data_IF_850636595431
#
_entry.id   IF_850636595431
#
_cell.length_a   1.000
_cell.length_b   1.000
_cell.length_c   1.000
_cell.angle_alpha   90.00
_cell.angle_beta   90.00
_cell.angle_gamma   90.00
#
_symmetry.space_group_name_H-M   'P 1'
#
loop_
_entity.id
_entity.type
_entity.pdbx_description
1 polymer ?
#
# COMPACT_ATOMS: atom_id res chain seq x y z
N UNK A 1 -6.14 -1.89 -32.44
CA UNK A 1 -6.15 -2.32 -31.45
C UNK A 1 -6.26 -1.46 -30.13
N UNK A 2 -6.69 -1.82 -29.12
CA UNK A 2 -6.44 -1.37 -28.62
C UNK A 2 -5.74 -1.33 -27.33
N UNK A 3 -4.75 -0.09 -26.67
CA UNK A 3 -3.52 -0.39 -25.70
C UNK A 3 -4.52 -1.67 -24.35
N UNK A 4 -3.36 -2.53 -23.60
CA UNK A 4 -4.17 -3.09 -22.65
C UNK A 4 -4.44 -2.52 -21.58
N UNK A 5 -5.63 -2.66 -20.75
CA UNK A 5 -6.17 -1.65 -19.79
C UNK A 5 -5.09 -1.80 -18.64
N UNK A 6 -4.15 -0.97 -17.92
CA UNK A 6 -3.27 -1.58 -16.79
C UNK A 6 -4.43 -1.66 -15.95
N UNK A 7 -3.61 -2.91 -15.07
CA UNK A 7 -4.13 -3.79 -14.70
C UNK A 7 -3.82 -2.83 -12.79
N UNK A 8 -5.05 -2.60 -12.13
CA UNK A 8 -5.13 -2.25 -11.15
C UNK A 8 -4.25 -2.97 -10.36
N UNK A 9 -3.36 -2.63 -9.14
CA UNK A 9 -2.65 -3.69 -8.30
C UNK A 9 -2.58 -2.66 -6.61
N UNK A 10 -3.76 -2.56 -5.80
CA UNK A 10 -3.81 -1.27 -5.22
C UNK A 10 -3.68 -1.85 -3.59
N UNK A 11 -2.78 -1.64 -2.70
CA UNK A 11 -3.10 -1.58 -1.22
C UNK A 11 -3.66 -0.34 -0.40
N UNK A 12 -4.34 -0.70 0.17
CA UNK A 12 -5.20 0.41 1.20
C UNK A 12 -4.55 -0.28 2.57
N UNK A 13 -3.45 0.91 2.83
CA UNK A 13 -2.82 0.87 4.96
C UNK A 13 -3.30 2.21 5.37
N UNK A 14 -2.56 1.06 6.63
CA UNK A 14 -2.71 2.25 7.53
C UNK A 14 -2.79 0.98 9.27
N UNK A 15 -2.78 1.99 10.33
CA UNK A 15 -3.31 1.37 11.37
C UNK A 15 -4.58 0.48 11.55
N UNK A 16 -4.90 0.04 12.17
CA UNK A 16 -6.27 -0.87 12.98
C UNK A 16 -6.87 0.80 12.87
N UNK A 17 -8.61 0.32 13.08
CA UNK A 17 -9.47 1.26 12.99
C UNK A 17 -9.41 2.93 11.89
N UNK A 18 -8.45 2.78 10.76
CA UNK A 18 -8.29 3.97 10.16
C UNK A 18 -9.63 2.91 8.85
N UNK A 19 -10.02 1.81 9.11
CA UNK A 19 -10.95 1.55 7.41
C UNK A 19 -10.57 0.92 6.60
N UNK A 20 -9.48 0.68 6.25
CA UNK A 20 -8.71 -0.20 4.92
C UNK A 20 -9.69 -0.83 5.01
N UNK A 21 -10.94 -2.09 5.33
CA UNK A 21 -11.34 -3.27 4.66
C UNK A 21 -12.40 -2.65 4.19
N UNK A 22 -13.22 -1.65 4.82
CA UNK A 22 -14.49 -0.53 4.33
C UNK A 22 -14.06 0.26 3.13
N UNK A 23 -12.88 0.84 2.98
CA UNK A 23 -12.56 1.81 2.02
C UNK A 23 -11.74 1.02 1.00
N UNK A 24 -11.22 0.06 0.79
CA UNK A 24 -10.64 -1.25 0.01
C UNK A 24 -11.48 -2.03 -0.71
N UNK A 25 -12.85 -2.71 -0.23
CA UNK A 25 -13.88 -3.48 -0.61
C UNK A 25 -14.74 -2.18 -1.49
N UNK A 26 -15.20 -0.79 -0.89
CA UNK A 26 -15.51 0.23 -1.55
C UNK A 26 -14.69 0.73 -3.00
N UNK A 27 -13.49 0.79 -2.86
CA UNK A 27 -12.57 0.59 -4.11
C UNK A 27 -12.55 -0.06 -4.98
N UNK A 28 -12.61 -1.41 -4.34
CA UNK A 28 -12.43 -2.73 -5.27
C UNK A 28 -13.45 -2.51 -6.28
N UNK A 29 -15.04 -2.34 -5.74
CA UNK A 29 -15.85 -2.27 -6.69
C UNK A 29 -16.20 -1.01 -7.52
N UNK A 30 -15.25 0.16 -7.23
CA UNK A 30 -15.63 1.11 -7.91
C UNK A 30 -14.15 1.05 -9.23
N UNK A 31 -13.51 0.10 -9.16
CA UNK A 31 -12.73 -0.55 -10.57
C UNK A 31 -12.61 -1.48 -10.93
N UNK A 32 -13.70 -2.31 -10.42
CA UNK A 32 -14.02 -3.18 -11.16
C UNK A 32 -13.64 -4.56 -10.85
N UNK A 33 -12.50 -4.35 -9.68
CA UNK A 33 -11.44 -5.93 -9.48
C UNK A 33 -11.96 -6.19 -7.67
N UNK A 34 -11.29 -7.09 -7.79
CA UNK A 34 -11.50 -8.25 -6.57
C UNK A 34 -11.00 -7.43 -5.30
N UNK A 35 -11.69 -7.69 -4.33
CA UNK A 35 -11.13 -7.15 -3.08
C UNK A 35 -10.20 -8.60 -2.03
N UNK A 36 -9.31 -7.80 -1.60
CA UNK A 36 -8.86 -9.00 -0.46
C UNK A 36 -8.39 -8.24 0.51
N UNK A 37 -8.95 -9.42 1.48
CA UNK A 37 -8.58 -8.52 2.82
C UNK A 37 -6.88 -9.57 3.16
N UNK A 38 -5.98 -8.96 3.80
CA UNK A 38 -4.89 -9.55 4.01
C UNK A 38 -4.74 -10.26 5.42
N UNK A 39 -5.71 -9.96 6.84
CA UNK A 39 -5.64 -10.25 7.92
C UNK A 39 -6.04 -11.84 7.82
N UNK A 40 -6.99 -12.29 6.23
CA UNK A 40 -7.42 -13.95 5.76
C UNK A 40 -6.09 -14.47 5.86
N UNK A 41 -4.88 -13.96 5.02
CA UNK A 41 -3.47 -14.75 4.48
C UNK A 41 -2.36 -14.96 5.52
N UNK A 42 -2.84 -14.97 6.85
CA UNK A 42 -2.01 -15.04 7.62
C UNK A 42 -1.86 -16.39 7.98
N UNK A 43 -0.51 -17.04 8.45
CA UNK A 43 -0.22 -18.41 8.92
C UNK A 43 -0.77 -18.48 10.01
N UNK A 44 -1.08 -20.01 10.25
CA UNK A 44 -1.63 -20.30 11.73
C UNK A 44 -1.36 -20.09 13.11
N UNK A 45 0.36 -19.65 12.55
CA UNK A 45 1.22 -19.33 13.77
C UNK A 45 1.51 -18.49 14.29
N UNK A 46 0.72 -17.16 13.09
CA UNK A 46 0.70 -15.40 13.03
C UNK A 46 -0.72 -15.71 13.83
N UNK A 47 -1.72 -16.13 13.56
CA UNK A 47 -3.08 -16.08 14.03
C UNK A 47 -3.07 -16.94 15.72
N UNK A 48 -2.14 -17.67 16.06
CA UNK A 48 -2.01 -18.32 17.27
C UNK A 48 -1.47 -16.85 18.14
N UNK A 49 -0.58 -16.84 17.75
CA UNK A 49 0.23 -15.79 18.31
C UNK A 49 -0.34 -14.22 18.98
N UNK A 50 -1.18 -13.94 17.64
CA UNK A 50 -1.96 -12.61 17.98
C UNK A 50 -3.44 -13.18 19.36
N UNK A 51 -3.81 -14.58 18.75
CA UNK A 51 -4.88 -14.71 19.52
C UNK A 51 -4.40 -14.57 21.44
N UNK A 52 -2.98 -14.81 21.19
CA UNK A 52 -2.43 -15.35 22.48
C UNK A 52 -1.70 -13.31 22.72
N UNK A 53 -2.56 -12.44 22.60
CA UNK A 53 -2.10 -10.97 22.58
C UNK A 53 -0.59 -10.83 22.70
N UNK A 54 0.08 -11.93 21.81
CA UNK A 54 1.54 -11.72 21.46
C UNK A 54 1.93 -10.86 20.31
N UNK A 55 2.34 -9.75 20.17
CA UNK A 55 2.67 -9.04 19.04
C UNK A 55 3.67 -9.52 17.81
N UNK A 56 3.23 -9.65 17.01
CA UNK A 56 3.82 -10.16 15.63
C UNK A 56 5.30 -9.49 15.72
N UNK A 57 6.52 -10.21 14.95
CA UNK A 57 7.85 -9.42 14.47
C UNK A 57 7.89 -9.45 13.19
N UNK A 58 9.00 -8.82 12.65
CA UNK A 58 9.06 -8.97 11.15
C UNK A 58 9.31 -10.29 11.04
N UNK A 59 10.21 -11.23 11.22
CA UNK A 59 10.17 -12.85 10.98
C UNK A 59 8.57 -13.40 10.72
N UNK A 60 7.90 -12.86 11.72
CA UNK A 60 6.28 -13.36 11.57
C UNK A 60 5.88 -13.43 10.17
N UNK A 61 6.07 -11.35 10.28
CA UNK A 61 5.62 -10.65 8.89
C UNK A 61 5.97 -10.78 7.19
N UNK A 62 6.89 -11.33 7.37
CA UNK A 62 7.57 -11.23 5.83
C UNK A 62 6.74 -12.59 5.24
N UNK A 63 6.96 -13.70 5.59
CA UNK A 63 6.42 -15.36 4.76
C UNK A 63 4.54 -14.22 4.34
N UNK A 64 4.00 -13.81 5.26
CA UNK A 64 2.72 -13.22 5.68
C UNK A 64 2.32 -12.12 4.17
N UNK A 65 3.38 -11.15 4.09
CA UNK A 65 3.46 -10.22 3.25
C UNK A 65 4.36 -10.57 1.70
N UNK A 66 4.65 -12.04 1.49
CA UNK A 66 5.01 -12.59 0.38
C UNK A 66 3.88 -13.45 0.04
N UNK A 67 3.24 -13.83 0.74
CA UNK A 67 1.64 -14.34 0.23
C UNK A 67 1.13 -13.25 0.05
N UNK A 68 0.59 -12.30 0.60
CA UNK A 68 -0.20 -10.98 -0.31
C UNK A 68 0.18 -10.36 -1.31
N UNK A 69 1.39 -10.37 -1.46
CA UNK A 69 2.30 -9.95 -2.87
C UNK A 69 1.93 -11.06 -3.79
N UNK A 70 1.82 -12.30 -3.56
CA UNK A 70 1.53 -13.46 -4.57
C UNK A 70 0.11 -13.23 -4.96
N UNK A 71 -0.96 -13.26 -4.23
CA UNK A 71 -2.14 -13.46 -4.19
C UNK A 71 -2.63 -12.18 -5.63
N UNK A 72 -2.01 -11.18 -5.15
CA UNK A 72 -2.48 -9.64 -5.84
C UNK A 72 -1.61 -9.44 -7.00
N UNK A 73 -0.48 -10.12 -7.44
CA UNK A 73 0.13 -10.66 -8.15
C UNK A 73 -0.80 -11.49 -9.58
N UNK A 74 -1.27 -12.19 -8.59
CA UNK A 74 -1.98 -14.04 -9.43
C UNK A 74 -3.51 -13.06 -10.13
N UNK A 75 -3.94 -12.10 -9.29
CA UNK A 75 -5.56 -11.31 -9.62
C UNK A 75 -4.95 -10.93 -11.34
N UNK A 76 -5.61 -11.27 -12.31
CA UNK A 76 -5.61 -11.53 -13.61
C UNK A 76 -5.89 -9.97 -13.97
N UNK A 77 -7.17 -9.76 -13.20
CA UNK A 77 -8.33 -8.46 -13.81
C UNK A 77 -7.80 -7.31 -12.54
N UNK A 78 -6.88 -7.79 -11.99
CA UNK A 78 -6.24 -6.35 -10.45
C UNK A 78 -7.01 -6.99 -9.68
N UNK A 79 -6.05 -6.37 -8.47
CA UNK A 79 -7.09 -6.03 -6.83
C UNK A 79 -6.68 -5.16 -6.38
N UNK A 80 -7.64 -4.93 -5.10
CA UNK A 80 -7.72 -4.06 -3.77
C UNK A 80 -7.20 -4.70 -2.63
N UNK A 81 -6.35 -4.99 -1.96
CA UNK A 81 -5.81 -5.58 -0.98
C UNK A 81 -6.07 -4.68 0.56
N UNK A 82 -6.67 -4.73 1.39
CA UNK A 82 -6.43 -4.16 2.67
C UNK A 82 -5.74 -4.68 3.37
N UNK A 83 -3.83 -3.98 3.73
CA UNK A 83 -2.84 -4.71 4.46
C UNK A 83 -2.70 -3.30 5.19
N UNK A 84 -2.15 -4.24 6.36
CA UNK A 84 -1.16 -2.90 7.91
C UNK A 84 -0.23 -2.23 7.00
N UNK A 85 0.74 -2.93 6.45
CA UNK A 85 1.87 -2.34 5.44
C UNK A 85 2.43 -1.09 6.57
N UNK A 86 2.69 -1.21 7.85
CA UNK A 86 3.28 -0.09 8.23
C UNK A 86 4.44 0.59 8.46
N UNK A 87 5.81 -0.63 7.87
CA UNK A 87 7.10 -0.08 7.67
C UNK A 87 7.28 -0.30 6.13
N UNK A 88 8.14 0.56 6.23
CA UNK A 88 8.69 0.76 4.92
C UNK A 88 9.50 -0.40 3.97
N UNK A 89 10.18 -1.49 4.55
CA UNK A 89 10.69 -2.62 4.30
C UNK A 89 9.11 -3.71 3.89
N UNK A 90 8.01 -3.56 5.03
CA UNK A 90 7.45 -4.25 4.34
C UNK A 90 6.16 -3.92 3.14
N UNK A 91 6.16 -2.61 2.58
CA UNK A 91 5.98 -2.35 1.73
C UNK A 91 6.97 -2.82 0.22
N UNK A 92 8.28 -2.35 0.89
CA UNK A 92 9.15 -2.85 -0.05
C UNK A 92 9.05 -4.48 -0.67
N UNK A 93 8.93 -5.40 0.42
CA UNK A 93 8.50 -6.92 0.09
C UNK A 93 7.02 -6.82 -0.74
N UNK A 94 6.06 -6.11 -1.01
CA UNK A 94 4.80 -5.98 -1.88
C UNK A 94 5.23 -5.85 -2.97
N UNK A 95 6.16 -4.74 -2.98
CA UNK A 95 6.41 -3.48 -4.11
C UNK A 95 7.35 -4.88 -5.04
N UNK A 96 8.67 -5.75 -4.39
CA UNK A 96 9.12 -6.35 -5.33
C UNK A 96 8.05 -7.55 -5.98
N UNK A 97 7.23 -8.08 -5.39
CA UNK A 97 6.57 -8.77 -5.74
C UNK A 97 5.31 -8.67 -6.69
N UNK A 98 4.95 -7.27 -6.64
CA UNK A 98 4.00 -6.70 -7.79
C UNK A 98 4.63 -5.46 -8.11
N UNK A 99 4.92 -5.53 -9.44
CA UNK A 99 5.59 -3.97 -9.93
C UNK A 99 4.42 -3.32 -10.55
N UNK A 100 4.54 -1.76 -10.32
CA UNK A 100 3.44 -1.06 -10.60
C UNK A 100 2.13 -1.19 -9.35
N UNK A 101 2.93 -1.68 -8.15
CA UNK A 101 1.47 -1.08 -6.89
C UNK A 101 1.41 0.19 -6.53
N UNK A 102 0.44 0.29 -6.25
CA UNK A 102 -0.04 1.57 -5.73
C UNK A 102 -0.75 1.93 -4.40
N UNK A 103 0.07 2.22 -3.46
CA UNK A 103 -0.16 2.52 -1.74
C UNK A 103 -1.53 3.68 -1.61
N UNK A 104 -2.47 3.34 -0.91
CA UNK A 104 -3.58 3.95 -0.67
C UNK A 104 -3.81 4.04 1.14
N UNK A 105 -2.52 4.98 1.27
CA UNK A 105 -2.66 5.54 2.95
C UNK A 105 -3.72 6.54 3.68
N UNK A 106 -4.49 5.74 4.41
CA UNK A 106 -5.36 5.78 5.50
C UNK A 106 -4.80 6.86 6.70
N UNK A 107 -4.61 7.66 6.93
CA UNK A 107 -4.09 8.73 7.89
C UNK A 107 -5.40 9.36 8.46
N UNK A 108 -5.00 9.23 10.06
CA UNK A 108 -5.42 9.74 11.41
C UNK A 108 -4.66 10.24 12.27
N UNK A 109 -5.19 11.09 13.28
CA UNK A 109 -4.96 11.67 14.25
C UNK A 109 -5.07 10.34 15.76
N UNK A 110 -4.48 9.63 16.42
CA UNK A 110 -4.57 9.06 17.60
C UNK A 110 -5.63 9.08 17.93
N UNK A 111 -6.54 10.18 18.58
CA UNK A 111 -7.44 10.88 18.79
C UNK A 111 -8.65 9.98 18.09
N UNK A 112 -8.84 10.64 16.85
CA UNK A 112 -9.47 9.97 15.83
C UNK A 112 -9.77 8.33 15.72
N UNK A 113 -8.07 7.72 15.59
CA UNK A 113 -8.44 6.62 15.46
C UNK A 113 -9.51 5.60 16.40
N UNK A 114 -8.96 6.29 17.74
CA UNK A 114 -9.18 5.53 18.64
C UNK A 114 -10.87 6.25 19.41
N UNK A 115 -11.20 7.03 18.76
CA UNK A 115 -12.30 7.06 18.77
C UNK A 115 -13.35 5.99 18.09
N UNK A 116 -12.72 6.08 16.89
CA UNK A 116 -13.66 4.90 15.63
C UNK A 116 -13.55 3.48 16.01
N UNK A 117 -11.92 3.30 16.70
CA UNK A 117 -12.05 1.96 17.76
C UNK A 117 -13.32 1.75 18.71
N UNK A 118 -13.49 2.84 19.47
CA UNK A 118 -14.24 2.53 20.64
C UNK A 118 -16.06 2.89 20.47
N UNK A 119 -16.23 3.12 19.01
CA UNK A 119 -17.07 3.20 18.40
C UNK A 119 -18.01 1.77 17.76
N UNK A 120 -16.78 0.83 17.83
CA UNK A 120 -16.98 -0.80 17.80
C UNK A 120 -17.37 -1.77 18.82
N UNK A 121 -18.83 -1.56 19.10
CA UNK A 121 -19.44 -2.40 20.10
C UNK A 121 -18.73 -3.54 20.69
N UNK A 122 -18.41 -4.72 19.71
CA UNK A 122 -17.96 -5.80 19.74
C UNK A 122 -16.75 -6.59 19.80
N UNK A 123 -15.57 -5.57 19.46
CA UNK A 123 -14.19 -5.56 19.53
C UNK A 123 -13.59 -4.28 19.93
N UNK A 124 -13.39 -5.00 21.81
CA UNK A 124 -12.29 -3.82 22.19
C UNK A 124 -10.98 -3.69 21.87
N UNK A 125 -10.69 -3.11 21.08
CA UNK A 125 -9.22 -2.88 20.75
C UNK A 125 -8.04 -2.54 21.85
N UNK A 126 -6.94 -3.14 22.73
CA UNK A 126 -6.91 -1.78 23.41
C UNK A 126 -5.66 -1.09 23.10
N UNK A 127 -5.75 0.33 23.66
CA UNK A 127 -5.22 1.58 23.18
C UNK A 127 -3.43 1.42 23.47
N UNK A 128 -3.28 0.55 23.94
CA UNK A 128 -2.08 0.02 24.03
C UNK A 128 -1.12 -0.48 22.25
N UNK A 129 -2.24 -1.17 21.42
CA UNK A 129 -2.06 -1.71 20.53
C UNK A 129 -2.00 -0.81 19.36
N UNK A 130 -3.02 0.29 19.70
CA UNK A 130 -2.87 1.34 18.85
C UNK A 130 -1.97 2.26 18.72
N UNK A 131 -1.16 2.35 19.77
CA UNK A 131 0.17 3.09 20.03
C UNK A 131 1.30 2.38 19.38
N UNK A 132 1.27 1.14 19.47
CA UNK A 132 2.40 0.37 19.06
C UNK A 132 1.99 0.45 17.66
N UNK A 133 1.10 0.63 16.84
CA UNK A 133 0.90 0.66 15.60
C UNK A 133 1.49 1.88 15.13
N UNK A 134 0.81 2.85 15.49
CA UNK A 134 1.39 4.09 15.01
C UNK A 134 2.83 4.36 15.81
N UNK A 135 3.50 3.67 16.30
CA UNK A 135 4.98 3.77 16.59
C UNK A 135 5.45 3.17 15.33
N UNK A 136 5.16 1.81 15.00
CA UNK A 136 5.75 1.35 14.06
C UNK A 136 5.26 1.78 12.38
N UNK A 137 4.32 3.10 12.40
CA UNK A 137 4.08 3.35 11.16
C UNK A 137 5.12 4.51 10.91
N UNK A 138 5.46 4.09 9.48
CA UNK A 138 6.46 5.30 8.70
C UNK A 138 6.05 5.51 7.74
N UNK A 139 5.82 7.00 7.71
CA UNK A 139 5.21 7.23 6.33
C UNK A 139 5.71 7.12 5.12
N UNK A 140 4.71 7.29 3.86
CA UNK A 140 5.07 7.26 2.38
C UNK A 140 6.61 7.33 2.02
N UNK A 141 7.15 7.57 1.54
CA UNK A 141 8.58 7.76 0.88
C UNK A 141 7.82 8.63 -0.85
N UNK A 142 9.33 9.14 -1.32
CA UNK A 142 9.00 10.17 -2.58
C UNK A 142 8.51 8.94 -3.57
N UNK A 143 9.82 7.92 -3.39
CA UNK A 143 9.32 6.51 -4.84
C UNK A 143 8.68 5.63 -4.50
N UNK A 144 7.61 6.07 -3.47
CA UNK A 144 6.37 4.85 -3.18
C UNK A 144 5.50 5.80 -3.96
N UNK A 145 4.79 4.94 -5.25
CA UNK A 145 3.68 5.52 -5.86
C UNK A 145 2.20 5.18 -4.62
N UNK A 146 2.17 6.55 -4.29
CA UNK A 146 1.49 6.41 -2.79
C UNK A 146 0.45 7.88 -3.19
N UNK A 147 -1.22 7.50 -2.49
CA UNK A 147 -2.02 8.30 -2.06
C UNK A 147 -2.12 8.21 -0.62
N UNK A 148 -2.01 9.37 0.16
CA UNK A 148 -2.66 9.95 1.90
C UNK A 148 -3.96 10.54 1.40
N UNK A 149 -4.58 9.56 2.13
CA UNK A 149 -6.14 10.03 2.60
C UNK A 149 -6.60 10.32 3.68
N UNK A 150 -7.29 11.47 4.19
CA UNK A 150 -7.48 11.52 5.57
C UNK A 150 -8.43 11.16 5.84
N UNK A 151 -9.04 10.24 6.72
CA UNK A 151 -9.67 9.71 7.84
C UNK A 151 -11.03 10.27 7.96
N UNK A 152 -10.76 11.47 8.22
CA UNK A 152 -12.22 12.91 8.69
C UNK A 152 -13.10 12.77 7.14
N UNK A 153 -12.87 12.02 6.40
CA UNK A 153 -13.90 11.96 5.20
C UNK A 153 -14.85 10.50 5.52
N UNK A 154 -15.59 10.66 4.68
CA UNK A 154 -16.86 9.24 4.76
C UNK A 154 -15.76 8.42 3.97
N UNK A 155 -15.92 6.88 4.19
CA UNK A 155 -15.54 6.32 3.15
C UNK A 155 -15.97 5.96 1.81
N UNK A 156 -16.52 6.18 1.28
CA UNK A 156 -17.26 6.92 -0.27
C UNK A 156 -16.65 8.05 -0.52
N UNK A 157 -16.20 8.87 -0.34
CA UNK A 157 -15.81 10.08 -0.75
C UNK A 157 -13.99 9.79 -0.90
N UNK A 158 -13.56 8.74 0.32
CA UNK A 158 -12.33 8.34 0.11
C UNK A 158 -12.00 6.81 -1.00
N UNK A 159 -13.15 6.67 -0.78
CA UNK A 159 -13.04 5.50 -2.14
C UNK A 159 -13.04 6.18 -3.35
N UNK A 160 -13.90 7.01 -3.67
CA UNK A 160 -14.07 8.08 -4.72
C UNK A 160 -12.69 8.90 -5.38
N UNK A 161 -12.35 9.36 -4.33
CA UNK A 161 -11.03 10.35 -4.34
C UNK A 161 -10.11 9.11 -4.60
N UNK A 162 -9.57 7.58 -4.13
CA UNK A 162 -8.52 6.62 -4.03
C UNK A 162 -8.95 6.51 -5.95
N UNK A 163 -10.35 6.43 -5.80
CA UNK A 163 -10.40 5.23 -7.75
C UNK A 163 -10.09 6.32 -8.87
N UNK A 164 -10.35 7.83 -8.33
CA UNK A 164 -9.75 8.77 -9.51
C UNK A 164 -8.34 8.70 -9.57
N UNK A 165 -7.64 8.86 -8.26
CA UNK A 165 -5.96 9.06 -8.30
C UNK A 165 -5.19 7.71 -8.69
N UNK A 166 -5.47 6.61 -7.98
CA UNK A 166 -4.93 5.03 -8.89
C UNK A 166 -5.19 5.03 -10.46
N UNK A 167 -6.72 5.45 -10.98
CA UNK A 167 -6.61 5.82 -12.69
C UNK A 167 -5.57 6.37 -13.61
N UNK A 168 -5.35 7.80 -12.51
CA UNK A 168 -4.17 8.75 -13.13
C UNK A 168 -2.82 7.83 -13.35
N UNK A 169 -2.28 7.52 -14.03
CA UNK A 169 -0.51 7.33 -13.83
C UNK A 169 0.31 7.85 -13.29
N UNK A 170 0.59 7.27 -11.78
CA UNK A 170 2.00 8.06 -11.63
C UNK A 170 2.99 8.30 -12.49
N UNK A 171 3.53 9.66 -11.87
CA UNK A 171 4.98 10.12 -12.68
C UNK A 171 5.44 9.11 -12.44
N UNK A 172 5.85 8.16 -13.48
CA UNK A 172 7.29 7.54 -13.89
C UNK A 172 8.12 7.98 -12.88
N UNK A 173 9.06 6.79 -11.70
CA UNK A 173 10.25 7.78 -11.29
C UNK A 173 11.09 7.60 -12.57
N UNK A 174 11.71 8.93 -12.67
CA UNK A 174 12.51 9.58 -13.67
C UNK A 174 13.63 8.62 -14.06
N UNK A 175 13.62 7.47 -14.84
CA UNK A 175 14.83 7.20 -15.62
C UNK A 175 16.23 7.62 -15.52
N UNK A 176 17.13 7.78 -14.67
CA UNK A 176 18.72 8.43 -14.35
C UNK A 176 18.78 8.64 -16.09
N UNK A 177 19.18 9.93 -16.40
CA UNK A 177 19.61 10.01 -17.67
C UNK A 177 20.86 9.56 -17.84
N UNK A 178 20.91 8.91 -18.73
CA UNK A 178 22.64 8.12 -19.14
C UNK A 178 23.59 9.78 -18.96
N UNK A 179 25.04 9.20 -18.68
CA UNK A 179 25.74 10.22 -18.57
C UNK A 179 26.04 10.78 -20.13
N UNK A 180 25.66 12.10 -19.90
CA UNK A 180 25.87 12.90 -21.70
C UNK A 180 27.17 12.34 -21.71
N UNK A 181 27.55 11.74 -22.84
CA UNK A 181 29.14 11.48 -23.65
C UNK A 181 29.47 13.03 -23.60
N UNK A 182 30.32 13.47 -23.43
CA UNK A 182 31.08 14.69 -23.95
C UNK A 182 31.65 14.51 -25.43
N UNK A 183 31.20 14.50 -26.22
CA UNK A 183 32.04 14.59 -27.66
C UNK A 183 32.22 16.14 -27.98
N UNK A 184 33.57 16.38 -27.39
CA UNK A 184 34.19 17.36 -27.86
C UNK A 184 35.44 16.98 -28.02
N UNK A 185 35.07 16.70 -29.54
CA UNK A 185 37.14 17.29 -30.31
C UNK A 185 37.05 17.16 -31.79
N UNK A 186 36.27 18.14 -32.19
CA UNK A 186 37.02 18.53 -33.42
C UNK A 186 38.39 18.21 -33.75
N UNK A 187 38.70 17.65 -34.87
CA UNK A 187 40.05 17.94 -35.42
C UNK A 187 40.26 19.20 -36.79
N UNK A 188 41.20 20.14 -36.78
CA UNK A 188 41.13 20.32 -37.76
C UNK A 188 42.06 19.82 -38.96
N UNK A 189 41.87 19.44 -39.99
CA UNK A 189 42.58 18.96 -40.96
C UNK A 189 43.98 19.79 -41.41
N UNK A 190 44.86 19.31 -41.60
CA UNK A 190 46.22 20.21 -41.74
C UNK A 190 46.51 19.65 -43.00
N UNK A 191 46.41 20.64 -44.02
CA UNK A 191 47.43 20.19 -45.47
C UNK A 191 48.94 19.78 -45.58
N UNK A 192 49.38 18.99 -46.27
CA UNK A 192 50.64 18.23 -46.55
C UNK A 192 50.35 17.43 -48.03
#
# INVERSE_FOLDING_TARGET
>A
MSAPTPVMRVVVMGVSGSGKSTVGSLLARRLGVEFIDADGLHPATNVAKMAAGTPLDDADREPWLRDVARELAAARGGAVVACSALRRRYRDTLRRGVPGLVLVHLVGTRTQLAARLGARLDHFMPASLLDTQLAALEPLQEDEAGIVLDIRQPPDALADEAARRVRVPSPEPATPLPPRCDHAQVRPAAAG
#
